data_IF_133377947304
#
_entry.id   IF_133377947304
#
_cell.length_a   1.000
_cell.length_b   1.000
_cell.length_c   1.000
_cell.angle_alpha   90.00
_cell.angle_beta   90.00
_cell.angle_gamma   90.00
#
_symmetry.space_group_name_H-M   'P 1'
#
loop_
_entity.id
_entity.type
_entity.pdbx_description
1 polymer ?
#
# COMPACT_ATOMS: atom_id res chain seq x y z
N UNK A 1 -24.75 1.00 -25.83
CA UNK A 1 -24.49 1.45 -24.30
C UNK A 1 -23.83 2.57 -24.71
N UNK A 2 -23.65 4.11 -23.18
CA UNK A 2 -23.25 4.50 -23.82
C UNK A 2 -21.57 4.08 -23.01
N UNK A 3 -20.73 3.57 -23.38
CA UNK A 3 -19.14 3.23 -22.55
C UNK A 3 -18.61 4.34 -22.28
N UNK A 4 -18.45 4.72 -21.18
CA UNK A 4 -17.87 5.73 -19.89
C UNK A 4 -16.51 5.10 -20.30
N UNK A 5 -15.44 6.47 -19.86
CA UNK A 5 -14.03 6.32 -19.57
C UNK A 5 -13.72 5.12 -18.41
N UNK A 6 -14.42 5.49 -17.69
CA UNK A 6 -14.38 4.30 -16.39
C UNK A 6 -14.64 2.91 -16.90
N UNK A 7 -15.41 2.30 -17.78
CA UNK A 7 -16.24 0.92 -18.34
C UNK A 7 -14.74 0.37 -19.26
N UNK A 8 -14.33 1.80 -19.93
CA UNK A 8 -12.82 1.63 -21.38
C UNK A 8 -12.16 0.76 -20.11
N UNK A 9 -11.46 1.77 -19.13
CA UNK A 9 -10.41 1.27 -18.33
C UNK A 9 -10.50 -0.11 -17.14
N UNK A 10 -12.06 -0.27 -17.03
CA UNK A 10 -11.67 -1.63 -16.48
C UNK A 10 -11.82 -2.88 -17.69
N UNK A 11 -12.47 -2.77 -18.30
CA UNK A 11 -11.98 -3.81 -19.59
C UNK A 11 -11.03 -4.05 -19.94
N UNK A 12 -10.35 -3.00 -20.27
CA UNK A 12 -8.69 -2.77 -20.69
C UNK A 12 -8.18 -3.88 -19.37
N UNK A 13 -8.35 -3.44 -18.03
CA UNK A 13 -7.50 -3.90 -17.33
C UNK A 13 -8.17 -5.51 -16.75
N UNK A 14 -9.43 -5.45 -16.84
CA UNK A 14 -9.47 -7.37 -16.43
C UNK A 14 -9.26 -8.04 -17.97
N UNK A 15 -9.21 -7.65 -19.10
CA UNK A 15 -8.68 -8.53 -19.87
C UNK A 15 -7.68 -8.63 -20.06
N UNK A 16 -6.33 -7.58 -19.94
CA UNK A 16 -4.59 -7.22 -19.25
C UNK A 16 -4.64 -8.93 -18.30
N UNK A 17 -5.42 -8.78 -17.32
CA UNK A 17 -5.18 -10.07 -15.96
C UNK A 17 -6.24 -11.17 -16.52
N UNK A 18 -6.61 -11.57 -17.42
CA UNK A 18 -7.13 -12.82 -18.07
C UNK A 18 -6.24 -12.90 -19.44
N UNK A 19 -5.47 -12.12 -19.82
CA UNK A 19 -4.59 -12.85 -20.74
C UNK A 19 -3.10 -13.28 -19.68
N UNK A 20 -3.08 -12.55 -18.58
CA UNK A 20 -1.83 -12.69 -17.92
C UNK A 20 -2.22 -14.20 -17.05
N UNK A 21 -3.95 -15.29 -16.91
CA UNK A 21 -4.00 -16.40 -16.21
C UNK A 21 -4.73 -15.91 -15.28
N UNK A 22 -5.58 -14.51 -14.69
CA UNK A 22 -6.14 -14.62 -13.95
C UNK A 22 -7.43 -15.66 -14.12
N UNK A 23 -8.22 -16.63 -12.43
CA UNK A 23 -9.20 -16.72 -12.95
C UNK A 23 -10.26 -16.54 -13.09
N UNK A 24 -11.22 -16.59 -13.35
CA UNK A 24 -12.44 -16.41 -13.94
C UNK A 24 -13.08 -15.34 -12.32
N UNK A 25 -12.86 -16.54 -10.84
CA UNK A 25 -13.00 -15.68 -9.41
C UNK A 25 -12.34 -14.76 -9.23
N UNK A 26 -11.52 -14.54 -9.76
CA UNK A 26 -10.39 -13.71 -9.28
C UNK A 26 -11.14 -12.50 -10.19
N UNK A 27 -11.13 -12.42 -11.21
CA UNK A 27 -11.64 -11.31 -12.26
C UNK A 27 -13.06 -10.91 -11.56
N UNK A 28 -14.43 -11.83 -11.41
CA UNK A 28 -15.48 -11.48 -10.58
C UNK A 28 -15.49 -10.56 -9.13
N UNK A 29 -14.21 -11.32 -8.55
CA UNK A 29 -14.41 -10.02 -7.40
C UNK A 29 -13.90 -9.05 -7.32
N UNK A 30 -12.79 -8.89 -8.24
CA UNK A 30 -12.02 -7.46 -9.16
C UNK A 30 -13.00 -6.74 -9.79
N UNK A 31 -14.01 -6.80 -10.59
CA UNK A 31 -15.07 -6.00 -11.04
C UNK A 31 -16.26 -5.69 -10.46
N UNK A 32 -16.27 -6.66 -9.24
CA UNK A 32 -17.38 -5.98 -8.17
C UNK A 32 -16.41 -4.69 -7.09
N UNK A 33 -15.44 -5.09 -7.22
CA UNK A 33 -14.48 -3.76 -6.32
C UNK A 33 -14.67 -2.82 -7.46
N UNK A 34 -14.37 -2.90 -8.52
CA UNK A 34 -14.07 -1.71 -8.98
C UNK A 34 -15.38 -1.37 -9.82
N UNK A 35 -16.50 -1.45 -9.69
CA UNK A 35 -17.79 -0.99 -10.13
C UNK A 35 -18.15 -0.40 -8.96
N UNK A 36 -17.77 -0.54 -7.51
CA UNK A 36 -17.94 0.60 -6.85
C UNK A 36 -16.75 1.80 -6.82
N UNK A 37 -15.87 1.30 -7.02
CA UNK A 37 -14.65 2.50 -7.20
C UNK A 37 -15.04 3.31 -8.09
N UNK A 38 -15.51 2.77 -9.10
CA UNK A 38 -15.21 3.68 -10.40
C UNK A 38 -16.92 4.43 -10.40
N UNK A 39 -17.83 3.70 -9.88
CA UNK A 39 -19.00 5.24 -9.55
C UNK A 39 -18.72 6.08 -8.53
N UNK A 40 -17.11 5.92 -8.08
CA UNK A 40 -16.72 7.59 -7.00
C UNK A 40 -15.90 8.41 -8.19
N UNK A 41 -15.71 7.48 -9.55
CA UNK A 41 -14.70 8.17 -10.33
C UNK A 41 -15.63 8.78 -11.40
N UNK A 42 -16.90 8.69 -11.28
CA UNK A 42 -17.23 9.33 -12.82
C UNK A 42 -17.55 11.00 -12.51
N UNK A 43 -16.95 11.65 -14.04
CA UNK A 43 -16.87 12.81 -13.90
C UNK A 43 -15.17 13.54 -12.91
N UNK A 44 -14.70 12.38 -12.69
CA UNK A 44 -13.34 13.55 -11.21
C UNK A 44 -12.29 13.31 -12.67
N UNK A 45 -11.66 14.37 -12.58
CA UNK A 45 -10.89 14.73 -13.07
C UNK A 45 -9.42 13.94 -13.23
N UNK A 46 -8.52 13.48 -14.18
CA UNK A 46 -7.70 12.45 -13.96
C UNK A 46 -6.53 12.81 -13.03
N UNK A 47 -6.44 12.72 -11.99
CA UNK A 47 -5.14 13.07 -10.85
C UNK A 47 -5.72 12.24 -9.74
N UNK A 48 -4.25 12.38 -9.13
CA UNK A 48 -4.11 11.29 -7.87
C UNK A 48 -5.21 11.52 -6.90
N UNK A 49 -5.27 12.86 -6.43
CA UNK A 49 -5.84 13.34 -5.42
C UNK A 49 -7.30 12.71 -5.43
N UNK A 50 -8.06 12.78 -6.44
CA UNK A 50 -9.57 12.55 -6.91
C UNK A 50 -9.24 10.73 -6.84
N UNK A 51 -8.69 10.57 -7.63
CA UNK A 51 -8.67 9.11 -7.24
C UNK A 51 -8.20 8.68 -5.94
N UNK A 52 -6.98 8.82 -5.16
CA UNK A 52 -6.93 8.58 -4.10
C UNK A 52 -8.31 8.76 -2.93
N UNK A 53 -9.01 9.85 -2.91
CA UNK A 53 -10.90 9.76 -2.65
C UNK A 53 -11.50 8.88 -2.65
N UNK A 54 -11.47 8.92 -4.09
CA UNK A 54 -12.65 7.49 -4.37
C UNK A 54 -12.45 6.04 -3.83
N UNK A 55 -10.77 5.90 -4.00
CA UNK A 55 -10.36 4.66 -2.93
C UNK A 55 -10.95 4.54 -2.16
N UNK A 56 -10.30 5.99 -0.99
CA UNK A 56 -10.54 5.49 1.00
C UNK A 56 -12.43 5.19 0.70
N UNK A 57 -13.12 5.87 -0.36
CA UNK A 57 -14.42 5.93 -0.08
C UNK A 57 -15.05 4.81 -0.70
N UNK A 58 -14.63 4.17 -1.23
CA UNK A 58 -14.75 2.34 -1.84
C UNK A 58 -14.37 1.61 -0.58
N UNK A 59 -13.09 1.73 -0.12
CA UNK A 59 -12.08 1.00 0.54
C UNK A 59 -13.11 1.33 2.14
N UNK A 60 -13.99 1.71 2.50
CA UNK A 60 -15.25 2.02 3.66
C UNK A 60 -15.90 0.41 4.24
N UNK A 61 -16.86 0.56 2.77
CA UNK A 61 -17.37 -1.19 2.61
C UNK A 61 -16.50 -2.38 2.79
N UNK A 62 -15.25 -2.56 2.80
CA UNK A 62 -14.45 -3.89 2.50
C UNK A 62 -14.31 -4.20 3.69
N UNK A 63 -14.41 -5.68 3.73
CA UNK A 63 -14.21 -6.12 5.06
C UNK A 63 -12.40 -6.12 5.40
N UNK A 64 -11.75 -6.16 6.39
CA UNK A 64 -10.51 -5.75 6.58
C UNK A 64 -9.76 -7.04 5.99
N UNK A 65 -10.30 -8.25 6.16
CA UNK A 65 -9.35 -9.83 5.28
C UNK A 65 -9.31 -9.37 3.92
N UNK A 66 -10.14 -8.30 3.57
CA UNK A 66 -10.09 -8.53 1.92
C UNK A 66 -9.53 -6.82 1.39
N UNK A 67 -9.27 -6.60 2.43
CA UNK A 67 -8.62 -4.63 2.30
C UNK A 67 -7.18 -4.82 1.50
N UNK A 68 -6.13 -5.83 1.74
CA UNK A 68 -4.97 -5.86 0.96
C UNK A 68 -5.02 -5.81 -0.91
N UNK A 69 -6.35 -7.09 -1.19
CA UNK A 69 -6.32 -7.93 -2.22
C UNK A 69 -7.45 -6.70 -3.13
N UNK A 70 -8.57 -5.58 -2.77
CA UNK A 70 -8.79 -4.30 -2.99
C UNK A 70 -7.92 -3.33 -2.96
N UNK A 71 -6.95 -3.04 -2.41
CA UNK A 71 -6.00 -1.86 -2.37
C UNK A 71 -5.39 -2.32 -3.83
N UNK A 72 -4.57 -3.18 -3.73
CA UNK A 72 -3.46 -3.95 -4.79
C UNK A 72 -4.62 -3.66 -5.95
N UNK A 73 -5.74 -4.01 -6.19
CA UNK A 73 -6.79 -3.99 -7.70
C UNK A 73 -7.03 -2.74 -7.70
N UNK A 74 -6.82 -1.53 -6.71
CA UNK A 74 -6.91 -0.37 -7.17
C UNK A 74 -5.43 0.49 -7.89
N UNK A 75 -4.35 -0.32 -7.26
CA UNK A 75 -3.15 0.02 -7.82
C UNK A 75 -2.85 0.36 -8.78
N UNK A 76 -3.05 -1.19 -9.34
CA UNK A 76 -2.86 -1.99 -10.89
C UNK A 76 -4.04 -1.39 -11.74
N UNK A 77 -5.15 -0.87 -11.43
CA UNK A 77 -6.06 -0.13 -12.12
C UNK A 77 -5.84 1.46 -12.52
N UNK A 78 -5.03 1.66 -11.72
CA UNK A 78 -4.87 3.44 -11.05
C UNK A 78 -4.42 4.04 -12.95
N UNK A 79 -3.38 3.34 -13.29
CA UNK A 79 -2.70 3.51 -14.34
C UNK A 79 -3.70 3.32 -15.54
N UNK A 80 -4.66 2.37 -15.83
CA UNK A 80 -5.71 2.23 -16.86
C UNK A 80 -6.84 3.61 -16.72
N UNK A 81 -7.05 3.47 -15.66
CA UNK A 81 -7.82 5.25 -16.16
C UNK A 81 -7.35 6.62 -15.77
N UNK A 82 -6.02 6.35 -15.49
CA UNK A 82 -5.22 7.46 -15.80
C UNK A 82 -4.51 7.59 -17.51
N UNK A 83 -5.07 6.50 -18.07
CA UNK A 83 -4.70 6.59 -19.30
C UNK A 83 -3.36 6.24 -19.95
N UNK A 84 -2.56 5.88 -18.76
CA UNK A 84 -0.89 6.11 -18.62
C UNK A 84 -0.26 4.33 -19.71
N UNK A 85 -0.13 4.70 -20.62
CA UNK A 85 0.32 3.53 -20.78
C UNK A 85 1.39 2.93 -20.82
N UNK A 86 2.04 4.29 -20.23
CA UNK A 86 3.88 3.64 -19.99
C UNK A 86 3.64 2.83 -18.75
N UNK A 87 2.97 3.89 -17.90
CA UNK A 87 3.07 3.36 -16.61
C UNK A 87 2.38 1.73 -16.41
N UNK A 88 1.39 1.27 -17.48
CA UNK A 88 0.90 0.26 -17.40
C UNK A 88 1.68 -0.52 -17.98
N UNK A 89 2.86 -0.39 -18.78
CA UNK A 89 3.97 -1.42 -19.24
C UNK A 89 5.38 -1.33 -18.42
N UNK A 90 5.54 -0.15 -17.57
CA UNK A 90 6.52 -0.33 -16.28
C UNK A 90 6.02 -1.04 -15.48
N UNK A 91 4.68 -1.10 -14.97
CA UNK A 91 3.60 -1.77 -13.86
C UNK A 91 4.15 -3.52 -14.34
N UNK A 92 3.63 -3.97 -15.71
CA UNK A 92 3.73 -4.94 -15.77
C UNK A 92 5.47 -5.78 -16.18
N UNK A 93 6.36 -4.60 -16.21
CA UNK A 93 7.84 -5.36 -16.62
C UNK A 93 8.77 -5.38 -15.24
N UNK A 94 8.16 -4.60 -13.77
CA UNK A 94 8.76 -4.53 -12.51
C UNK A 94 8.02 -4.79 -11.68
N UNK A 95 6.96 -5.10 -11.61
CA UNK A 95 5.83 -5.62 -10.85
C UNK A 95 5.11 -6.55 -10.97
N UNK A 96 4.89 -6.66 -12.04
CA UNK A 96 3.92 -7.44 -12.89
C UNK A 96 2.22 -7.42 -12.18
N UNK A 97 1.01 -8.33 -12.83
CA UNK A 97 0.26 -8.15 -11.97
C UNK A 97 -0.43 -9.24 -11.79
N UNK A 98 -0.78 -8.96 -9.74
CA UNK A 98 -0.81 -10.36 -9.48
C UNK A 98 -2.04 -11.69 -10.04
N UNK A 99 -1.61 -12.15 -10.60
CA UNK A 99 -2.38 -13.26 -10.94
C UNK A 99 -2.75 -14.20 -9.68
N UNK A 100 -1.78 -14.46 -9.03
CA UNK A 100 -1.81 -15.79 -8.54
C UNK A 100 -1.91 -14.93 -7.18
N UNK A 101 -2.71 -15.73 -6.10
CA UNK A 101 -3.15 -15.27 -4.73
C UNK A 101 -1.60 -15.27 -4.10
N UNK A 102 -1.41 -14.14 -3.19
CA UNK A 102 -0.34 -14.15 -1.79
C UNK A 102 -0.65 -15.02 -0.90
N UNK A 103 0.30 -15.93 -0.62
CA UNK A 103 -0.75 -16.94 0.42
C UNK A 103 0.06 -16.46 1.98
N UNK A 104 0.65 -15.73 2.21
CA UNK A 104 1.20 -15.46 3.51
C UNK A 104 0.60 -13.97 3.59
N UNK A 105 0.13 -13.95 5.04
CA UNK A 105 -0.63 -12.74 5.72
C UNK A 105 -0.13 -12.74 6.80
N UNK A 106 0.47 -11.48 7.78
CA UNK A 106 0.98 -11.23 8.79
C UNK A 106 -0.57 -12.22 9.92
N UNK A 107 0.31 -12.60 11.17
CA UNK A 107 -0.25 -13.01 12.30
C UNK A 107 -1.50 -12.00 12.75
N UNK A 108 -2.75 -12.42 13.17
CA UNK A 108 -4.00 -11.28 13.24
C UNK A 108 -3.36 -10.82 14.90
N UNK A 109 -4.25 -9.52 15.00
CA UNK A 109 -3.53 -8.93 15.97
C UNK A 109 -3.82 -7.63 16.05
N UNK A 110 -3.99 -6.53 17.21
CA UNK A 110 -4.75 -5.47 17.31
C UNK A 110 -3.27 -4.36 17.14
N UNK A 111 -3.82 -3.15 17.50
CA UNK A 111 -2.53 -1.91 17.31
C UNK A 111 -2.46 -1.94 18.44
N UNK A 112 -3.42 -2.14 19.37
CA UNK A 112 -2.89 -2.25 21.11
C UNK A 112 -1.67 -2.89 21.14
N UNK A 113 -2.13 -4.44 21.42
CA UNK A 113 -1.01 -5.38 21.08
C UNK A 113 0.29 -4.89 20.64
N UNK A 114 0.53 -4.32 18.86
CA UNK A 114 1.58 -4.06 18.52
C UNK A 114 1.97 -3.34 19.15
N UNK A 115 1.48 -2.32 19.52
CA UNK A 115 2.40 -1.03 20.54
C UNK A 115 2.70 -1.45 21.71
N UNK A 116 2.40 -2.12 22.21
CA UNK A 116 2.62 -2.67 23.82
C UNK A 116 3.76 -3.37 23.90
N UNK A 117 3.82 -4.20 22.80
CA UNK A 117 4.94 -5.51 22.68
C UNK A 117 6.51 -4.48 22.30
N UNK A 118 6.03 -3.36 21.55
CA UNK A 118 7.63 -2.37 21.14
C UNK A 118 8.27 -1.84 22.12
N UNK A 119 8.12 -2.08 23.51
CA UNK A 119 8.97 -1.82 24.21
C UNK A 119 9.79 -3.08 24.67
N UNK A 120 9.29 -4.07 24.64
CA UNK A 120 10.11 -5.57 25.17
C UNK A 120 10.43 -6.32 23.76
N UNK A 121 10.04 -6.38 22.45
CA UNK A 121 11.04 -6.28 21.37
C UNK A 121 12.13 -6.07 21.20
N UNK A 122 13.06 -7.16 20.31
CA UNK A 122 14.43 -6.32 20.25
C UNK A 122 14.27 -6.62 18.76
N UNK A 123 15.08 -5.61 18.34
CA UNK A 123 15.49 -5.81 16.31
C UNK A 123 16.63 -5.89 16.63
N UNK A 124 16.72 -7.22 15.10
CA UNK A 124 18.16 -7.72 14.55
C UNK A 124 18.91 -6.88 14.16
N UNK A 125 19.81 -6.55 13.49
CA UNK A 125 20.63 -5.72 12.99
C UNK A 125 19.91 -5.06 11.42
N UNK A 126 19.34 -6.52 11.12
CA UNK A 126 18.63 -5.97 9.65
C UNK A 126 17.23 -5.19 9.74
N UNK A 127 16.90 -5.29 10.60
CA UNK A 127 15.53 -4.15 11.13
C UNK A 127 16.09 -3.26 11.61
N UNK A 128 17.28 -3.30 12.54
CA UNK A 128 17.46 -1.81 13.29
C UNK A 128 18.37 -1.07 12.16
N UNK A 129 19.36 -1.59 11.57
CA UNK A 129 19.78 -0.32 10.17
C UNK A 129 18.76 0.19 9.61
N UNK A 130 17.67 0.00 8.88
CA UNK A 130 16.81 1.10 8.45
C UNK A 130 16.09 2.22 9.41
N UNK A 131 15.88 1.40 10.52
CA UNK A 131 15.56 2.27 11.30
C UNK A 131 16.13 3.41 11.71
N UNK A 132 17.64 3.06 11.77
CA UNK A 132 18.17 3.96 12.15
C UNK A 132 18.59 5.12 11.33
N UNK A 133 18.92 4.84 10.35
CA UNK A 133 18.85 5.52 8.80
C UNK A 133 17.83 6.14 9.10
N UNK A 134 16.87 5.79 8.78
CA UNK A 134 15.45 6.89 8.67
C UNK A 134 15.31 7.77 9.83
N UNK A 135 15.62 7.49 11.06
CA UNK A 135 15.74 8.35 11.93
C UNK A 135 16.82 9.25 11.86
N UNK A 136 17.93 9.18 11.28
CA UNK A 136 19.16 9.85 11.61
C UNK A 136 18.78 11.10 10.32
N UNK A 137 18.05 10.31 8.89
CA UNK A 137 17.79 11.38 7.85
C UNK A 137 16.81 12.44 8.53
N UNK A 138 15.78 12.04 8.83
CA UNK A 138 14.91 12.84 9.67
C UNK A 138 15.46 14.52 10.79
N UNK A 139 16.32 13.74 11.39
CA UNK A 139 16.86 14.41 12.23
C UNK A 139 17.67 15.21 11.73
N UNK A 140 18.71 15.16 10.75
CA UNK A 140 19.36 16.14 9.82
C UNK A 140 18.48 16.88 8.85
N UNK A 141 17.53 16.87 8.54
CA UNK A 141 16.57 17.60 8.12
C UNK A 141 16.01 18.78 8.81
N UNK A 142 16.31 18.67 10.68
CA UNK A 142 15.58 19.33 11.40
C UNK A 142 14.53 18.80 12.55
N UNK A 143 14.25 17.81 12.29
CA UNK A 143 13.02 17.26 13.04
C UNK A 143 13.14 17.30 14.24
N UNK A 144 11.71 17.48 14.66
CA UNK A 144 11.58 17.67 16.29
C UNK A 144 11.69 16.05 16.78
N UNK A 145 12.30 15.48 17.82
CA UNK A 145 12.56 14.43 18.36
C UNK A 145 10.91 13.92 18.70
N UNK A 146 9.99 14.27 19.16
CA UNK A 146 8.52 13.90 19.35
C UNK A 146 7.74 13.22 17.80
N UNK A 147 8.27 13.99 16.33
CA UNK A 147 8.29 13.64 15.06
C UNK A 147 8.84 12.60 14.72
N UNK A 148 10.25 12.34 14.86
CA UNK A 148 10.83 11.36 14.53
C UNK A 148 10.28 10.27 15.63
N UNK A 149 10.05 10.29 17.02
CA UNK A 149 10.00 8.91 17.84
C UNK A 149 8.58 8.75 17.06
N UNK A 150 7.32 9.02 16.71
CA UNK A 150 6.65 8.90 16.54
C UNK A 150 6.36 8.12 15.03
N UNK A 151 7.44 8.58 14.26
CA UNK A 151 7.64 7.95 13.22
C UNK A 151 7.56 6.96 12.64
N UNK A 152 9.18 6.54 13.88
CA UNK A 152 9.85 5.05 14.02
C UNK A 152 9.01 4.13 15.06
N UNK A 153 8.10 4.63 15.53
CA UNK A 153 6.97 3.60 16.26
C UNK A 153 6.37 3.04 15.18
N UNK A 154 5.50 4.15 14.06
CA UNK A 154 4.94 3.82 13.22
C UNK A 154 5.95 2.52 12.33
N UNK A 155 6.65 2.92 11.92
CA UNK A 155 7.75 1.90 11.35
C UNK A 155 8.42 0.31 11.66
N UNK A 156 8.47 0.48 13.22
CA UNK A 156 8.46 -0.80 13.98
C UNK A 156 7.21 -1.51 14.13
N UNK A 157 6.11 -1.00 14.20
CA UNK A 157 4.84 -1.60 13.79
C UNK A 157 4.93 -2.31 12.62
N UNK A 158 5.54 -1.80 11.13
CA UNK A 158 4.97 -2.22 10.15
C UNK A 158 6.41 -3.60 10.05
N UNK A 159 7.81 -3.56 11.05
CA UNK A 159 8.47 -4.43 11.11
C UNK A 159 7.98 -5.32 11.86
N UNK A 160 7.15 -5.68 13.16
CA UNK A 160 6.92 -6.36 13.70
C UNK A 160 5.89 -7.49 12.78
N UNK A 161 4.72 -6.36 11.79
CA UNK A 161 3.95 -7.32 10.52
C UNK A 161 4.72 -8.38 10.05
N UNK A 162 6.14 -7.98 9.43
CA UNK A 162 6.78 -8.38 8.44
C UNK A 162 7.76 -9.65 8.98
N UNK A 163 8.15 -10.17 10.38
CA UNK A 163 9.03 -10.53 10.63
C UNK A 163 8.76 -12.13 10.69
N UNK A 164 7.72 -12.50 10.34
CA UNK A 164 6.96 -13.73 9.96
C UNK A 164 6.99 -14.22 8.21
N UNK A 165 7.37 -13.09 7.55
CA UNK A 165 7.54 -12.69 5.84
C UNK A 165 8.31 -14.24 5.94
N UNK A 166 7.83 -15.67 4.63
CA UNK A 166 8.78 -16.40 4.35
C UNK A 166 9.88 -15.90 3.19
N UNK A 167 9.70 -14.30 2.79
CA UNK A 167 10.43 -13.73 1.65
C UNK A 167 9.72 -12.55 2.15
N UNK A 168 11.06 -12.02 2.43
CA UNK A 168 11.25 -10.14 2.77
C UNK A 168 11.52 -9.63 1.55
N UNK A 169 10.56 -9.14 0.74
CA UNK A 169 10.50 -8.24 -0.94
C UNK A 169 9.50 -7.13 -0.79
N UNK A 170 8.50 -6.85 -1.91
CA UNK A 170 8.31 -5.62 -1.94
C UNK A 170 6.82 -5.83 -1.89
N UNK A 171 6.21 -7.51 -1.94
CA UNK A 171 5.02 -7.81 -1.98
C UNK A 171 4.55 -7.73 -0.50
N UNK A 172 5.50 -8.70 0.21
CA UNK A 172 5.42 -8.75 1.96
C UNK A 172 5.19 -7.70 2.43
N UNK A 173 5.98 -6.50 1.80
CA UNK A 173 5.72 -5.31 2.62
C UNK A 173 4.64 -4.72 2.48
N UNK A 174 4.05 -4.94 1.37
CA UNK A 174 3.02 -4.62 1.01
C UNK A 174 1.94 -4.45 1.63
N UNK A 175 2.06 -6.20 1.73
CA UNK A 175 1.21 -6.85 2.33
C UNK A 175 1.06 -6.81 3.33
N UNK A 176 1.61 -6.30 4.59
CA UNK A 176 2.39 -6.16 5.72
C UNK A 176 1.42 -4.82 6.34
N UNK A 177 1.79 -3.71 5.02
CA UNK A 177 1.24 -2.26 5.07
C UNK A 177 -0.40 -2.37 4.78
N UNK A 178 -0.89 -3.11 4.50
CA UNK A 178 -2.18 -2.86 4.06
C UNK A 178 -3.28 -3.73 4.85
N UNK A 179 -2.55 -4.71 5.35
CA UNK A 179 -3.47 -5.34 6.67
C UNK A 179 -2.57 -5.22 8.28
N UNK A 180 -2.33 -3.71 8.09
CA UNK A 180 -2.02 -3.17 9.26
C UNK A 180 -2.69 -1.64 9.54
N UNK A 181 -2.98 -0.79 8.15
CA UNK A 181 -3.86 -0.26 8.08
C UNK A 181 -5.28 -0.32 9.01
N UNK A 182 -6.25 -1.43 8.76
CA UNK A 182 -7.57 -1.49 9.40
C UNK A 182 -7.75 -1.24 10.81
N UNK A 183 -6.17 -1.69 11.64
CA UNK A 183 -6.41 -1.34 12.92
C UNK A 183 -6.25 0.01 13.77
N UNK A 184 -6.11 0.95 12.65
CA UNK A 184 -6.09 2.29 12.48
C UNK A 184 -7.76 2.68 12.92
N UNK A 185 -8.21 3.20 13.92
CA UNK A 185 -9.70 3.68 13.75
C UNK A 185 -9.28 5.10 13.26
N UNK A 186 -8.47 5.78 13.62
CA UNK A 186 -8.67 7.32 13.00
C UNK A 186 -8.01 7.39 11.87
N UNK A 187 -8.85 8.24 11.07
CA UNK A 187 -8.35 8.41 9.57
C UNK A 187 -6.94 9.20 9.62
N UNK A 188 -6.86 10.31 10.33
CA UNK A 188 -5.73 11.08 10.37
C UNK A 188 -4.42 9.94 10.72
N UNK A 189 -4.19 9.36 11.56
CA UNK A 189 -3.24 8.00 12.18
C UNK A 189 -3.28 6.82 11.04
N UNK A 190 -4.17 6.70 10.21
CA UNK A 190 -4.16 6.38 8.58
C UNK A 190 -3.39 6.96 7.88
N UNK A 191 -3.37 7.61 7.51
CA UNK A 191 -2.65 8.88 6.37
C UNK A 191 -1.24 8.96 6.81
N UNK A 192 -0.71 9.05 8.37
CA UNK A 192 0.24 9.25 8.92
C UNK A 192 1.07 8.04 8.67
N UNK A 193 0.26 6.36 9.25
CA UNK A 193 0.58 5.56 8.93
C UNK A 193 1.86 4.78 7.17
N UNK A 194 0.50 5.50 6.12
CA UNK A 194 0.93 5.64 4.50
C UNK A 194 1.52 6.23 4.60
N UNK A 195 2.10 7.72 5.13
CA UNK A 195 2.93 8.23 4.67
C UNK A 195 4.62 7.43 5.42
N UNK A 196 4.48 7.29 6.66
CA UNK A 196 5.23 6.43 7.44
C UNK A 196 6.16 5.35 6.28
N UNK A 197 5.06 4.39 5.81
CA UNK A 197 5.17 3.47 5.26
C UNK A 197 6.11 3.46 3.61
N UNK A 198 5.34 4.84 3.12
CA UNK A 198 5.99 5.03 2.19
C UNK A 198 7.46 5.26 1.80
N UNK A 199 7.21 6.40 2.97
CA UNK A 199 9.00 7.03 3.25
C UNK A 199 10.31 5.70 3.57
N UNK A 200 9.36 5.14 4.60
CA UNK A 200 10.10 3.74 5.52
C UNK A 200 10.69 2.79 4.51
N UNK A 201 10.14 2.77 3.19
CA UNK A 201 10.43 1.58 2.77
C UNK A 201 11.72 1.85 1.12
N UNK A 202 11.73 3.14 1.24
CA UNK A 202 13.38 3.66 0.81
C UNK A 202 14.68 3.14 1.84
N UNK A 203 14.50 3.31 2.90
CA UNK A 203 15.39 2.98 3.84
C UNK A 203 15.10 1.09 4.32
N UNK A 204 14.12 0.53 4.30
CA UNK A 204 14.24 -0.72 4.54
C UNK A 204 14.63 -1.57 2.92
N UNK A 205 14.72 -1.09 1.56
CA UNK A 205 15.17 -0.97 0.65
C UNK A 205 16.90 -1.13 0.27
N UNK A 206 17.42 -0.63 1.17
CA UNK A 206 18.54 0.03 0.85
C UNK A 206 18.81 1.43 0.09
N UNK A 207 17.85 1.80 -0.62
CA UNK A 207 18.10 2.85 -1.77
C UNK A 207 18.88 4.00 -1.31
N UNK A 208 20.37 4.36 -1.83
CA UNK A 208 21.03 5.46 -1.42
C UNK A 208 20.09 6.63 -1.44
N UNK A 209 19.18 6.90 -1.88
CA UNK A 209 18.59 8.11 -2.17
C UNK A 209 17.26 8.67 -1.17
N UNK A 210 17.42 7.15 -0.40
CA UNK A 210 16.08 7.17 0.61
C UNK A 210 16.11 9.01 1.57
N UNK A 211 17.49 9.58 1.40
CA UNK A 211 17.05 10.58 2.69
C UNK A 211 16.28 11.80 1.45
N UNK A 212 16.37 12.02 0.48
CA UNK A 212 15.90 12.92 -0.59
C UNK A 212 14.37 12.58 -0.92
N UNK A 213 14.25 11.31 -0.71
CA UNK A 213 12.35 11.04 -0.55
C UNK A 213 11.51 11.10 0.55
N UNK A 214 12.20 12.00 1.83
CA UNK A 214 11.18 12.28 2.74
C UNK A 214 10.35 13.27 2.35
N UNK A 215 9.15 12.75 3.02
CA UNK A 215 8.21 14.00 2.72
C UNK A 215 8.81 15.55 3.40
N UNK A 216 8.75 16.12 2.79
CA UNK A 216 8.98 17.91 3.24
C UNK A 216 8.02 18.58 4.04
N UNK A 217 8.18 18.24 5.50
CA UNK A 217 6.87 18.81 6.26
C UNK A 217 6.08 20.61 5.32
#
# INVERSE_FOLDING_TARGET
MIQTREKEATSAYLKLLQSKGATSNMLYKRSLFLDQLTANLVNKPLNNQDYSVAVDAAMEKIPAEDWHANLNTAREFYPFWMKDIKAIAAFSSNYGFDVEAIQWKPLATSLKLLTDSLELEKFDTSESWPLKAYSQAMRYEGAEQAYVDGRIKLAKILLLRLRDAPIKNHKSYRTAADLTLPLFKIQESKKLFLSVVREFYNFWTGNPNAASMLSKD
#
